data_IF_183490847648
#
_entry.id   IF_183490847648
#
_cell.length_a   1.000
_cell.length_b   1.000
_cell.length_c   1.000
_cell.angle_alpha   90.00
_cell.angle_beta   90.00
_cell.angle_gamma   90.00
#
_symmetry.space_group_name_H-M   'P 1'
#
loop_
_entity.id
_entity.type
_entity.pdbx_description
1 polymer ?
#
# COMPACT_ATOMS: atom_id res chain seq x y z
N UNK A 1 -23.03 -11.32 -13.98
CA UNK A 1 -21.48 -10.62 -14.08
C UNK A 1 -21.79 -10.52 -12.11
N UNK A 2 -20.71 -10.95 -11.61
CA UNK A 2 -20.30 -10.75 -10.14
C UNK A 2 -20.31 -9.32 -10.69
N UNK A 3 -20.76 -8.73 -9.10
CA UNK A 3 -20.35 -7.00 -8.84
C UNK A 3 -19.09 -6.74 -8.50
N UNK A 4 -18.23 -5.89 -9.43
CA UNK A 4 -16.92 -5.75 -9.22
C UNK A 4 -16.93 -4.61 -8.06
N UNK A 5 -15.60 -4.90 -6.77
CA UNK A 5 -15.60 -3.71 -5.68
C UNK A 5 -14.22 -3.42 -6.02
N UNK A 6 -13.82 -2.05 -6.39
CA UNK A 6 -12.58 -1.35 -6.42
C UNK A 6 -12.02 -0.96 -5.07
N UNK A 7 -11.12 -1.23 -4.95
CA UNK A 7 -10.17 -1.03 -3.52
C UNK A 7 -9.14 0.22 -4.41
N UNK A 8 -9.39 1.09 -3.24
CA UNK A 8 -8.52 2.95 -3.52
C UNK A 8 -7.18 2.49 -2.68
N UNK A 9 -6.28 3.18 -3.40
CA UNK A 9 -4.85 3.15 -2.76
C UNK A 9 -5.47 3.33 -1.23
N UNK A 10 -6.05 4.32 -0.33
CA UNK A 10 -5.60 4.49 1.12
C UNK A 10 -6.64 3.26 1.98
N UNK A 11 -7.65 2.65 1.00
CA UNK A 11 -8.05 1.39 1.81
C UNK A 11 -6.56 0.06 1.99
N UNK A 12 -6.15 0.11 0.47
CA UNK A 12 -5.06 -0.79 0.44
C UNK A 12 -4.19 -0.76 1.75
N UNK A 13 -3.78 0.76 1.84
CA UNK A 13 -2.45 0.99 2.44
C UNK A 13 -2.82 0.95 4.17
N UNK A 14 -4.22 1.46 4.51
CA UNK A 14 -4.89 1.18 5.44
C UNK A 14 -4.93 -0.57 6.22
N UNK A 15 -5.28 -1.05 5.51
CA UNK A 15 -5.23 -2.52 5.40
C UNK A 15 -3.54 -3.04 5.22
N UNK A 16 -2.34 -2.35 4.62
CA UNK A 16 -1.22 -3.46 4.72
C UNK A 16 -0.61 -2.13 6.09
N UNK A 17 -1.03 -1.45 6.46
CA UNK A 17 -0.35 -1.03 7.59
C UNK A 17 -0.94 -1.00 9.32
N UNK A 18 -1.75 -1.54 8.77
CA UNK A 18 -2.67 -2.26 10.30
C UNK A 18 -3.37 -1.01 11.00
N UNK A 19 -3.25 0.50 10.06
CA UNK A 19 -3.89 1.79 11.09
C UNK A 19 -5.50 1.68 11.67
N UNK A 20 -6.41 1.02 10.79
CA UNK A 20 -7.51 0.80 11.07
C UNK A 20 -8.58 -0.32 11.23
N UNK A 21 -8.97 -1.13 12.47
CA UNK A 21 -9.36 -2.28 12.82
C UNK A 21 -10.32 -2.33 11.74
N UNK A 22 -11.44 -0.99 11.67
CA UNK A 22 -12.43 -1.12 10.98
C UNK A 22 -12.63 -1.72 9.32
N UNK A 23 -11.38 -0.84 8.89
CA UNK A 23 -11.08 -1.01 7.40
C UNK A 23 -10.42 -2.53 7.11
N UNK A 24 -9.85 -2.78 8.20
CA UNK A 24 -9.40 -4.64 8.55
C UNK A 24 -10.51 -5.37 8.21
N UNK A 25 -11.25 -5.55 8.64
CA UNK A 25 -12.59 -6.41 8.88
C UNK A 25 -13.43 -5.62 7.80
N UNK A 26 -13.72 -4.88 7.28
CA UNK A 26 -14.19 -4.44 5.75
C UNK A 26 -13.67 -5.62 5.11
N UNK A 27 -12.16 -5.13 4.65
CA UNK A 27 -11.63 -5.78 3.61
C UNK A 27 -11.51 -7.06 3.64
N UNK A 28 -11.26 -7.49 4.85
CA UNK A 28 -11.26 -9.13 5.18
C UNK A 28 -12.80 -9.80 4.77
N UNK A 29 -13.73 -8.93 4.76
CA UNK A 29 -14.88 -9.51 4.61
C UNK A 29 -15.47 -9.46 3.43
N UNK A 30 -15.10 -8.44 2.31
CA UNK A 30 -14.83 -8.40 1.08
C UNK A 30 -13.94 -9.14 0.07
N UNK A 31 -12.86 -9.20 0.65
CA UNK A 31 -11.90 -10.87 0.43
C UNK A 31 -12.88 -11.94 0.60
N UNK A 32 -13.27 -12.20 1.57
CA UNK A 32 -14.43 -13.52 2.15
C UNK A 32 -15.42 -13.99 0.95
N UNK A 33 -15.77 -12.86 0.37
CA UNK A 33 -16.93 -12.95 -0.30
C UNK A 33 -16.33 -12.84 -1.88
N UNK A 34 -15.10 -12.37 -2.23
CA UNK A 34 -14.51 -12.60 -3.41
C UNK A 34 -13.66 -14.33 -3.66
N UNK A 35 -13.00 -14.85 -2.59
CA UNK A 35 -13.03 -15.96 -2.98
C UNK A 35 -14.26 -17.23 -3.06
N UNK A 36 -15.22 -16.75 -2.58
CA UNK A 36 -16.22 -17.42 -3.11
C UNK A 36 -17.06 -17.02 -4.22
N UNK A 37 -16.25 -16.43 -4.93
CA UNK A 37 -17.17 -16.03 -6.11
C UNK A 37 -18.58 -15.20 -6.64
N UNK A 38 -18.77 -14.43 -5.13
CA UNK A 38 -20.04 -13.77 -5.15
C UNK A 38 -19.20 -12.15 -5.58
N UNK A 39 -18.32 -12.19 -5.31
CA UNK A 39 -18.03 -10.75 -5.70
C UNK A 39 -16.99 -10.37 -6.52
N UNK A 40 -15.69 -9.64 -7.65
CA UNK A 40 -14.87 -9.28 -7.71
C UNK A 40 -14.08 -8.43 -7.19
N UNK A 41 -12.80 -8.56 -6.58
CA UNK A 41 -11.94 -7.46 -5.90
C UNK A 41 -11.23 -7.09 -7.28
N UNK A 42 -10.95 -5.71 -7.23
CA UNK A 42 -10.07 -5.72 -8.36
C UNK A 42 -9.88 -3.75 -8.26
N UNK A 43 -8.43 -3.48 -8.85
CA UNK A 43 -7.49 -2.37 -8.34
C UNK A 43 -7.13 -1.48 -9.42
N UNK A 44 -6.42 -0.33 -9.58
CA UNK A 44 -5.70 0.08 -10.65
C UNK A 44 -4.04 -0.04 -10.55
N UNK A 45 -3.66 0.03 -12.03
CA UNK A 45 -2.32 0.15 -11.60
C UNK A 45 -1.71 1.47 -10.99
N UNK A 46 -2.76 2.59 -11.44
CA UNK A 46 -1.94 3.72 -10.57
C UNK A 46 -2.31 3.66 -9.47
N UNK A 47 -3.31 3.02 -8.88
CA UNK A 47 -3.28 2.54 -7.49
C UNK A 47 -2.66 1.72 -6.64
N UNK A 48 -2.10 0.90 -7.45
CA UNK A 48 -0.46 -0.28 -7.35
C UNK A 48 0.56 0.85 -7.02
N UNK A 49 0.73 1.56 -8.13
CA UNK A 49 1.74 2.54 -7.97
C UNK A 49 2.03 3.43 -7.26
N UNK A 50 0.89 4.14 -6.74
CA UNK A 50 0.67 4.99 -5.67
C UNK A 50 0.63 4.46 -4.17
N UNK A 51 0.14 3.67 -4.22
CA UNK A 51 0.28 2.06 -2.65
C UNK A 51 1.86 2.16 -2.39
N UNK A 52 2.64 1.95 -3.38
CA UNK A 52 4.06 1.81 -4.08
C UNK A 52 4.72 3.19 -2.96
N UNK A 53 4.23 4.13 -3.78
CA UNK A 53 4.88 5.39 -3.40
C UNK A 53 5.26 5.91 -2.26
N UNK A 54 3.57 5.60 -1.61
CA UNK A 54 3.08 5.91 -0.37
C UNK A 54 3.82 4.79 0.58
N UNK A 55 4.10 3.70 0.56
CA UNK A 55 4.93 2.49 1.39
C UNK A 55 6.30 3.03 1.38
N UNK A 56 6.89 4.12 0.57
CA UNK A 56 8.58 3.98 0.88
C UNK A 56 7.99 4.96 1.11
N UNK A 57 7.38 6.23 0.98
CA UNK A 57 7.39 7.36 2.02
C UNK A 57 7.36 7.09 3.34
N UNK A 58 6.68 6.37 3.88
CA UNK A 58 6.21 5.07 5.36
C UNK A 58 7.77 5.28 5.77
N UNK A 59 8.42 4.50 5.22
CA UNK A 59 9.19 3.85 4.92
C UNK A 59 10.88 4.96 5.76
N UNK A 60 10.11 5.54 4.76
CA UNK A 60 11.76 7.35 4.62
C UNK A 60 11.26 8.20 5.98
N UNK A 61 9.80 8.38 6.63
CA UNK A 61 9.51 8.88 7.50
C UNK A 61 10.39 7.89 9.11
N UNK A 62 9.53 6.95 8.60
CA UNK A 62 10.15 5.83 9.72
C UNK A 62 11.36 5.74 10.29
N UNK A 63 12.58 5.85 8.69
CA UNK A 63 13.52 5.69 9.17
C UNK A 63 14.22 7.31 10.16
N UNK A 64 13.52 8.41 9.61
CA UNK A 64 14.04 10.13 9.65
C UNK A 64 13.80 9.75 11.54
N UNK A 65 12.65 9.13 12.04
CA UNK A 65 11.75 9.11 13.70
C UNK A 65 12.84 8.29 14.41
N UNK A 66 13.30 6.88 13.43
CA UNK A 66 14.45 6.48 14.40
C UNK A 66 15.95 6.57 14.91
N UNK A 67 16.00 7.83 13.92
CA UNK A 67 17.00 9.20 13.79
C UNK A 67 16.77 9.69 14.93
N UNK A 68 15.58 9.95 15.65
CA UNK A 68 14.72 11.10 16.36
C UNK A 68 14.96 12.57 15.98
N UNK A 69 14.85 12.44 15.03
CA UNK A 69 14.72 14.22 14.23
C UNK A 69 13.21 14.35 14.65
N UNK A 70 13.40 16.12 14.59
CA UNK A 70 11.96 16.32 15.04
C UNK A 70 11.23 16.60 14.25
N UNK A 71 10.53 16.73 13.93
CA UNK A 71 8.94 16.80 12.50
C UNK A 71 9.67 18.31 11.60
N UNK A 72 10.12 19.04 12.28
CA UNK A 72 10.68 20.08 11.21
C UNK A 72 11.90 19.81 10.78
N UNK A 73 12.85 18.78 11.31
CA UNK A 73 13.49 18.21 10.47
C UNK A 73 13.46 17.46 9.71
N UNK A 74 12.66 16.17 9.87
CA UNK A 74 12.15 15.29 8.93
C UNK A 74 11.49 16.35 7.34
N UNK A 75 10.55 17.52 7.88
CA UNK A 75 10.32 18.48 6.98
C UNK A 75 10.99 18.82 6.06
N UNK A 76 12.65 19.12 6.41
CA UNK A 76 13.55 19.73 5.48
C UNK A 76 14.10 18.80 4.95
N UNK A 77 14.43 17.56 5.24
CA UNK A 77 14.84 16.33 4.39
C UNK A 77 13.65 16.36 3.47
N UNK A 78 12.38 16.36 3.34
CA UNK A 78 11.02 15.80 2.71
C UNK A 78 11.79 16.71 1.16
N UNK A 79 11.97 15.72 -0.14
CA UNK A 79 12.78 16.12 -1.10
C UNK A 79 14.35 15.74 -1.28
N UNK A 80 14.91 15.56 -0.09
CA UNK A 80 16.21 14.69 -0.22
C UNK A 80 16.54 13.44 -0.95
N UNK A 81 16.38 13.96 -1.78
CA UNK A 81 16.66 12.52 -3.23
C UNK A 81 17.76 11.59 -3.06
N UNK A 82 18.61 11.63 -2.53
CA UNK A 82 19.48 10.60 -1.65
C UNK A 82 19.22 10.12 -0.64
N UNK A 83 18.55 10.50 0.29
CA UNK A 83 18.28 9.90 1.59
C UNK A 83 16.99 8.51 0.85
N UNK A 84 15.89 9.27 0.06
CA UNK A 84 14.55 8.75 -0.61
C UNK A 84 15.20 7.53 -1.20
N UNK A 85 16.51 7.22 -1.80
CA UNK A 85 16.96 6.54 -2.84
C UNK A 85 17.70 5.66 -2.04
N UNK A 86 18.43 5.76 -0.91
CA UNK A 86 18.99 4.65 -0.22
C UNK A 86 18.24 3.99 0.60
N UNK A 87 16.74 4.27 1.75
CA UNK A 87 16.16 4.26 1.77
C UNK A 87 15.09 3.23 1.44
N UNK A 88 15.10 3.49 0.36
CA UNK A 88 13.82 2.96 -0.72
C UNK A 88 14.61 1.35 -1.08
N UNK A 89 15.62 1.74 -1.57
CA UNK A 89 16.85 0.29 -2.25
C UNK A 89 16.74 -0.74 -0.81
N UNK A 90 16.88 -0.18 0.32
CA UNK A 90 16.92 -1.19 1.62
C UNK A 90 16.11 -1.57 1.68
N UNK A 91 15.00 -1.15 1.44
CA UNK A 91 13.25 -1.70 1.65
C UNK A 91 12.54 -2.07 0.59
N UNK A 92 13.22 -2.11 -0.61
CA UNK A 92 12.27 -2.46 -1.71
C UNK A 92 11.94 -3.69 -1.97
N UNK A 93 12.79 -4.52 -1.68
CA UNK A 93 11.94 -6.36 -1.78
C UNK A 93 10.91 -6.38 -0.44
N UNK A 94 11.19 -5.59 0.85
CA UNK A 94 10.21 -5.99 1.47
C UNK A 94 8.41 -5.22 0.61
N UNK A 95 8.63 -3.90 0.29
CA UNK A 95 7.91 -3.64 -0.03
C UNK A 95 7.18 -4.24 -1.45
N UNK A 96 7.83 -4.42 -2.37
CA UNK A 96 7.96 -5.58 -3.54
C UNK A 96 7.14 -6.80 -3.07
N UNK A 97 7.14 -7.25 -1.71
CA UNK A 97 6.69 -8.71 -1.04
C UNK A 97 5.67 -8.89 -0.81
N UNK A 98 5.36 -7.32 0.45
CA UNK A 98 3.74 -6.82 0.67
C UNK A 98 2.91 -6.73 -0.29
N UNK A 99 3.52 -6.06 -1.13
CA UNK A 99 1.80 -5.55 -2.31
C UNK A 99 2.13 -7.04 -3.43
N UNK A 100 2.78 -7.52 -3.48
CA UNK A 100 3.09 -8.87 -3.99
C UNK A 100 1.65 -10.14 -3.28
N UNK A 101 2.68 -10.03 -2.47
CA UNK A 101 1.10 -10.80 -1.27
C UNK A 101 -0.26 -10.62 -1.20
N UNK A 102 -0.18 -8.91 -1.11
CA UNK A 102 -1.58 -8.38 -1.16
C UNK A 102 -2.16 -8.63 -2.66
N UNK A 103 -1.62 -7.91 -3.59
CA UNK A 103 -2.58 -8.13 -4.80
C UNK A 103 -2.57 -9.40 -5.89
N UNK A 104 -1.88 -10.35 -5.61
CA UNK A 104 -1.79 -11.56 -6.26
C UNK A 104 -1.92 -12.85 -5.21
N UNK A 105 -1.38 -12.58 -3.77
CA UNK A 105 -1.62 -13.47 -2.94
C UNK A 105 -3.38 -13.80 -2.36
N UNK A 106 -4.04 -12.34 -2.96
CA UNK A 106 -5.46 -12.38 -3.10
C UNK A 106 -6.48 -12.55 -4.00
N UNK A 107 -5.45 -12.71 -5.48
CA UNK A 107 -6.28 -12.70 -6.30
C UNK A 107 -7.17 -11.80 -6.83
N UNK A 108 -6.69 -10.07 -6.24
CA UNK A 108 -7.13 -9.22 -6.51
C UNK A 108 -6.76 -8.84 -8.18
N UNK A 109 -7.75 -8.93 -9.12
CA UNK A 109 -7.89 -8.18 -10.37
C UNK A 109 -7.14 -6.72 -11.05
N UNK A 110 -5.91 -6.53 -11.40
CA UNK A 110 -5.40 -5.29 -11.73
C UNK A 110 -6.21 -5.32 -13.25
N UNK A 111 -7.18 -4.05 -13.39
CA UNK A 111 -7.57 -3.26 -14.38
C UNK A 111 -6.59 -2.60 -14.96
N UNK A 112 -7.19 -2.63 -16.57
CA UNK A 112 -5.71 -1.68 -17.37
C UNK A 112 -6.61 -0.26 -17.49
N UNK A 113 -5.60 0.79 -18.03
CA UNK A 113 -6.06 2.24 -18.63
C UNK A 113 -7.32 1.61 -19.88
N UNK A 114 -8.27 1.73 -19.87
CA UNK A 114 -9.18 2.03 -20.54
C UNK A 114 -9.12 3.58 -21.42
#
# INVERSE_FOLDING_TARGET
>A
MPQTVLLDTNVMLDYLENRNSEVQDIVATILHFHNRGAIEVATTVFNIAELIDKLFQIYVIGNLMSERLSYDEIQKKKGDMVLFRDVSENNREKIRKEVRNFIFGKDIRILPLS
#
